data_IF_746190036928
#
_entry.id   IF_746190036928
#
_cell.length_a   1.000
_cell.length_b   1.000
_cell.length_c   1.000
_cell.angle_alpha   90.00
_cell.angle_beta   90.00
_cell.angle_gamma   90.00
#
_symmetry.space_group_name_H-M   'P 1'
#
loop_
_entity.id
_entity.type
_entity.pdbx_description
1 polymer ?
#
# COMPACT_ATOMS: atom_id res chain seq x y z
N UNK A 1 19.89 -12.41 -13.38
CA UNK A 1 18.82 -11.07 -12.83
C UNK A 1 17.53 -10.65 -13.67
N UNK A 2 17.58 -10.57 -14.80
CA UNK A 2 16.36 -11.13 -15.90
C UNK A 2 15.77 -12.17 -15.44
N UNK A 3 16.24 -13.27 -14.94
CA UNK A 3 14.96 -14.46 -14.71
C UNK A 3 14.03 -14.38 -12.98
N UNK A 4 14.81 -13.84 -12.58
CA UNK A 4 14.57 -12.61 -10.69
C UNK A 4 13.40 -12.35 -11.23
N UNK A 5 13.72 -11.19 -11.94
CA UNK A 5 12.57 -9.96 -12.09
C UNK A 5 11.48 -10.49 -12.73
N UNK A 6 11.96 -11.37 -13.91
CA UNK A 6 10.83 -11.86 -14.45
C UNK A 6 9.57 -12.61 -13.11
N UNK A 7 10.31 -13.65 -12.63
CA UNK A 7 9.51 -14.49 -11.84
C UNK A 7 8.78 -13.59 -10.71
N UNK A 8 9.38 -12.42 -10.41
CA UNK A 8 8.15 -11.55 -9.54
C UNK A 8 7.58 -10.37 -9.87
N UNK A 9 7.52 -10.37 -11.54
CA UNK A 9 6.77 -9.41 -12.14
C UNK A 9 5.78 -10.19 -12.81
N UNK A 10 6.26 -11.00 -14.02
CA UNK A 10 5.04 -11.83 -14.65
C UNK A 10 4.00 -12.29 -13.76
N UNK A 11 3.60 -12.84 -12.17
CA UNK A 11 3.01 -13.08 -11.83
C UNK A 11 1.73 -11.98 -11.81
N UNK A 12 2.21 -10.68 -11.13
CA UNK A 12 1.36 -9.71 -11.11
C UNK A 12 1.01 -8.79 -12.09
N UNK A 13 1.94 -9.04 -13.27
CA UNK A 13 0.50 -8.00 -14.85
C UNK A 13 -0.12 -9.30 -15.17
N UNK A 14 0.38 -10.67 -15.09
CA UNK A 14 -0.99 -11.44 -15.50
C UNK A 14 -2.03 -11.69 -14.41
N UNK A 15 -1.75 -10.79 -13.24
CA UNK A 15 -3.00 -10.48 -12.37
C UNK A 15 -3.96 -9.50 -12.86
N UNK A 16 -2.95 -8.82 -13.35
CA UNK A 16 -3.76 -7.24 -12.92
C UNK A 16 -4.28 -7.36 -14.82
N UNK A 17 -3.84 -8.05 -16.13
CA UNK A 17 -4.06 -7.93 -17.49
C UNK A 17 -5.30 -8.47 -17.06
N UNK A 18 -5.39 -10.50 -16.45
CA UNK A 18 -6.86 -10.86 -16.18
C UNK A 18 -7.82 -10.12 -15.47
N UNK A 19 -7.97 -9.06 -14.53
CA UNK A 19 -8.63 -8.44 -14.18
C UNK A 19 -9.01 -7.12 -15.36
N UNK A 20 -8.09 -6.46 -15.73
CA UNK A 20 -8.35 -5.78 -17.35
C UNK A 20 -9.04 -6.14 -17.76
N UNK A 21 -8.54 -7.35 -18.78
CA UNK A 21 -9.42 -7.88 -20.01
C UNK A 21 -10.71 -8.35 -19.23
N UNK A 22 -11.12 -9.08 -18.25
CA UNK A 22 -12.23 -9.62 -17.64
C UNK A 22 -13.06 -8.43 -17.65
N UNK A 23 -12.59 -7.17 -17.16
CA UNK A 23 -13.51 -5.97 -17.34
C UNK A 23 -13.58 -5.33 -18.83
N UNK A 24 -12.86 -5.31 -19.79
CA UNK A 24 -12.96 -5.17 -21.13
C UNK A 24 -13.91 -6.08 -21.59
N UNK A 25 -13.66 -7.40 -21.45
CA UNK A 25 -14.82 -8.12 -22.10
C UNK A 25 -16.22 -8.88 -21.64
N UNK A 26 -16.25 -7.82 -20.64
CA UNK A 26 -17.42 -7.84 -19.59
C UNK A 26 -17.26 -9.30 -18.86
N UNK A 27 -16.71 -9.57 -19.21
CA UNK A 27 -17.08 -10.97 -17.79
C UNK A 27 -16.84 -10.88 -16.50
N UNK A 28 -16.48 -9.79 -16.02
CA UNK A 28 -17.05 -9.22 -14.51
C UNK A 28 -17.08 -7.56 -15.10
N UNK A 29 -17.86 -7.54 -13.67
CA UNK A 29 -18.76 -5.79 -14.14
C UNK A 29 -17.31 -4.99 -13.65
N UNK A 30 -17.05 -4.13 -14.36
CA UNK A 30 -15.77 -3.25 -13.73
C UNK A 30 -16.95 -1.88 -13.42
N UNK A 31 -18.17 -1.88 -13.35
CA UNK A 31 -18.13 -0.47 -12.27
C UNK A 31 -18.73 -0.96 -11.07
N UNK A 32 -19.44 -1.95 -10.91
CA UNK A 32 -19.79 -2.30 -9.48
C UNK A 32 -19.25 -3.58 -8.97
N UNK A 33 -17.92 -3.16 -8.75
CA UNK A 33 -16.86 -3.92 -7.85
C UNK A 33 -17.41 -4.03 -6.68
N UNK A 34 -17.96 -3.76 -6.00
CA UNK A 34 -18.20 -3.36 -4.60
C UNK A 34 -18.31 -4.93 -3.89
N UNK A 35 -18.51 -5.98 -4.35
CA UNK A 35 -18.77 -7.24 -3.47
C UNK A 35 -17.42 -7.37 -4.07
N UNK A 36 -16.30 -7.58 -4.49
CA UNK A 36 -15.19 -8.01 -4.74
C UNK A 36 -14.22 -7.03 -3.92
N UNK A 37 -14.39 -5.60 -3.98
CA UNK A 37 -13.60 -4.78 -3.00
C UNK A 37 -13.58 -5.38 -1.22
N UNK A 38 -15.56 -5.52 -1.14
CA UNK A 38 -15.99 -5.83 0.35
C UNK A 38 -14.84 -7.37 0.53
N UNK A 39 -15.19 -8.30 -0.31
CA UNK A 39 -14.08 -9.63 -0.16
C UNK A 39 -12.80 -9.57 0.21
N UNK A 40 -11.70 -8.72 -0.64
CA UNK A 40 -10.61 -8.47 -0.91
C UNK A 40 -9.88 -7.58 0.85
N UNK A 41 -10.91 -6.64 1.41
CA UNK A 41 -10.94 -5.42 1.81
C UNK A 41 -10.86 -5.90 3.41
N UNK A 42 -12.38 -6.80 3.47
CA UNK A 42 -12.71 -6.98 4.80
C UNK A 42 -12.58 -8.31 5.07
N UNK A 43 -11.90 -9.33 3.88
CA UNK A 43 -11.49 -10.75 4.99
C UNK A 43 -10.47 -11.56 3.90
N UNK A 44 -9.94 -10.87 2.94
CA UNK A 44 -8.81 -11.76 2.42
C UNK A 44 -7.09 -11.42 2.77
N UNK A 45 -7.17 -9.57 2.81
CA UNK A 45 -6.25 -8.73 2.99
C UNK A 45 -6.47 -8.64 4.84
N UNK A 46 -7.22 -8.48 5.43
CA UNK A 46 -6.70 -8.85 6.41
C UNK A 46 -6.18 -9.91 7.41
N UNK A 47 -7.02 -10.98 6.92
CA UNK A 47 -6.53 -12.42 7.29
C UNK A 47 -4.85 -12.84 6.72
N UNK A 48 -4.47 -12.03 5.77
CA UNK A 48 -3.27 -12.27 5.02
C UNK A 48 -2.13 -11.25 5.85
N UNK A 49 -2.69 -10.33 6.05
CA UNK A 49 -1.83 -9.59 7.25
C UNK A 49 -1.64 -9.54 8.47
N UNK A 50 -2.70 -10.48 9.27
CA UNK A 50 -2.84 -10.66 10.36
C UNK A 50 -1.82 -12.30 10.84
N UNK A 51 -2.26 -12.96 9.29
CA UNK A 51 -1.36 -13.82 10.14
C UNK A 51 0.68 -13.64 9.62
N UNK A 52 0.94 -12.77 8.47
CA UNK A 52 1.97 -12.15 7.90
C UNK A 52 2.87 -11.64 9.75
N UNK A 53 2.05 -10.89 10.20
CA UNK A 53 2.95 -9.89 11.26
C UNK A 53 2.71 -11.43 12.94
N UNK A 54 1.30 -11.95 13.26
CA UNK A 54 1.17 -12.54 14.10
C UNK A 54 2.31 -13.96 14.39
N UNK A 55 2.55 -14.37 13.15
CA UNK A 55 3.42 -15.40 12.64
C UNK A 55 5.09 -14.95 12.59
N UNK A 56 5.21 -13.50 12.69
CA UNK A 56 6.68 -13.03 12.94
C UNK A 56 7.02 -13.21 14.33
N UNK A 57 8.09 -13.40 15.13
CA UNK A 57 8.61 -13.74 16.33
C UNK A 57 8.88 -12.12 16.51
N UNK A 58 8.97 -12.44 17.82
CA UNK A 58 8.84 -10.58 18.45
C UNK A 58 10.53 -10.05 18.26
N UNK A 59 11.43 -11.05 19.15
CA UNK A 59 12.65 -10.67 18.20
C UNK A 59 13.07 -10.26 16.82
N UNK A 60 12.34 -10.86 16.04
CA UNK A 60 12.77 -10.31 14.42
C UNK A 60 12.14 -9.15 14.60
N UNK A 61 10.72 -8.67 15.30
CA UNK A 61 10.05 -7.20 15.41
C UNK A 61 11.03 -6.50 16.04
N UNK A 62 11.29 -6.75 16.91
CA UNK A 62 12.59 -5.88 17.95
C UNK A 62 13.55 -5.41 16.50
N UNK A 63 14.28 -6.34 16.31
CA UNK A 63 15.65 -6.08 15.09
C UNK A 63 14.87 -5.59 13.90
N UNK A 64 13.77 -5.35 13.30
CA UNK A 64 13.47 -4.79 12.39
C UNK A 64 12.61 -3.28 12.58
N UNK A 65 12.64 -2.70 13.77
CA UNK A 65 12.41 -1.53 14.71
C UNK A 65 13.01 -0.70 14.14
N UNK A 66 13.99 -0.75 13.41
CA UNK A 66 14.36 0.66 13.17
C UNK A 66 14.13 0.99 11.62
N UNK A 67 14.13 -0.34 11.06
CA UNK A 67 13.83 -0.29 9.28
C UNK A 67 12.46 0.16 9.95
N UNK A 68 11.44 -0.38 10.22
CA UNK A 68 10.08 0.01 10.32
C UNK A 68 9.34 1.33 10.62
N UNK A 69 10.68 2.33 11.44
CA UNK A 69 10.66 3.82 11.69
C UNK A 69 11.05 4.15 10.41
N UNK A 70 11.87 3.82 9.84
CA UNK A 70 12.60 4.49 8.33
C UNK A 70 11.59 3.91 7.17
N UNK A 71 10.64 3.17 6.91
CA UNK A 71 9.44 3.06 6.26
C UNK A 71 8.30 3.78 6.55
N UNK A 72 7.94 3.98 8.13
CA UNK A 72 7.01 4.77 8.33
C UNK A 72 7.44 6.25 8.11
N UNK A 73 8.66 6.56 8.02
CA UNK A 73 9.18 8.10 7.48
C UNK A 73 9.13 8.37 6.47
N UNK A 74 9.92 7.74 5.90
CA UNK A 74 9.36 7.35 3.68
C UNK A 74 7.79 7.28 3.38
N UNK A 75 6.95 6.37 4.18
CA UNK A 75 5.79 6.79 3.28
C UNK A 75 5.01 7.78 4.19
N UNK A 76 5.14 8.29 5.34
CA UNK A 76 4.80 9.94 5.62
C UNK A 76 5.55 10.61 4.89
N UNK A 77 6.44 11.07 4.57
CA UNK A 77 7.12 11.94 3.55
C UNK A 77 6.54 12.07 2.21
N UNK A 78 6.58 10.47 1.47
CA UNK A 78 6.31 10.81 0.00
C UNK A 78 4.29 10.81 0.03
N UNK A 79 4.03 10.39 1.17
CA UNK A 79 2.39 10.95 1.51
C UNK A 79 1.79 11.83 1.20
N UNK A 80 2.90 12.65 2.03
CA UNK A 80 2.53 14.57 2.52
C UNK A 80 3.16 15.22 1.22
N UNK A 81 3.91 14.44 0.46
CA UNK A 81 4.81 15.09 -0.88
C UNK A 81 3.55 15.13 -1.72
N UNK A 82 2.93 13.62 -2.20
CA UNK A 82 1.74 13.45 -2.92
C UNK A 82 0.54 14.21 -2.56
N UNK A 83 0.28 14.37 -1.39
CA UNK A 83 -0.90 15.19 -0.96
C UNK A 83 -0.75 16.68 -1.43
N UNK A 84 0.38 17.09 -1.06
CA UNK A 84 0.63 18.75 -1.12
C UNK A 84 0.84 18.91 -3.26
N UNK A 85 1.24 18.31 -3.40
CA UNK A 85 1.41 18.45 -4.62
C UNK A 85 0.25 18.29 -5.45
N UNK A 86 -0.10 17.14 -5.55
CA UNK A 86 -2.32 16.81 -6.05
C UNK A 86 -3.02 17.96 -5.16
N UNK A 87 -2.87 18.46 -4.39
CA UNK A 87 -4.13 19.15 -3.71
C UNK A 87 -3.64 20.98 -4.25
N UNK A 88 -2.62 21.06 -3.99
CA UNK A 88 -2.31 22.91 -5.15
C UNK A 88 -1.83 22.75 -6.20
N UNK A 89 -1.64 21.86 -6.96
CA UNK A 89 -0.71 21.52 -8.49
C UNK A 89 -1.44 21.35 -8.93
N UNK A 90 -2.27 20.10 -8.73
CA UNK A 90 -3.38 19.68 -9.54
C UNK A 90 -4.53 20.01 -9.08
N UNK A 91 -4.84 20.72 -8.22
CA UNK A 91 -6.54 21.28 -8.13
C UNK A 91 -7.27 19.90 -7.42
N UNK A 92 -6.55 19.00 -7.07
CA UNK A 92 -7.78 18.18 -6.72
C UNK A 92 -8.30 18.32 -5.13
N UNK A 93 -9.34 17.74 -4.81
CA UNK A 93 -10.12 17.61 -3.71
C UNK A 93 -9.36 17.01 -2.75
N UNK A 94 -9.33 17.42 -1.63
CA UNK A 94 -8.64 15.66 -0.45
C UNK A 94 -8.98 15.06 -0.36
N UNK A 95 -10.36 14.29 -0.72
CA UNK A 95 -10.63 12.94 -1.21
C UNK A 95 -9.55 12.23 -1.92
N UNK A 96 -9.52 12.96 -3.24
CA UNK A 96 -8.57 12.41 -4.45
C UNK A 96 -7.51 13.00 -4.44
N UNK A 97 -6.65 13.61 -3.73
CA UNK A 97 -5.44 14.18 -3.23
C UNK A 97 -4.86 12.50 -2.17
N UNK A 98 -5.78 12.47 -1.92
CA UNK A 98 -5.80 11.21 -0.28
C UNK A 98 -5.41 9.68 -1.16
N UNK A 99 -6.39 9.96 -2.23
CA UNK A 99 -6.51 8.52 -3.16
C UNK A 99 -4.92 8.53 -3.70
N UNK A 100 -4.50 9.56 -4.11
CA UNK A 100 -2.70 9.56 -5.05
C UNK A 100 -2.37 9.25 -4.40
N UNK A 101 -1.97 9.90 -2.76
CA UNK A 101 -1.03 9.95 -1.86
C UNK A 101 -0.82 8.47 -1.30
N UNK A 102 -1.82 7.91 -1.23
CA UNK A 102 -1.81 6.47 -1.12
C UNK A 102 -1.15 5.61 -2.11
N UNK A 103 -1.90 5.55 -3.04
CA UNK A 103 -1.62 5.28 -4.57
C UNK A 103 0.25 5.39 -4.62
N UNK A 104 0.65 6.18 -4.59
CA UNK A 104 2.13 6.75 -4.62
C UNK A 104 2.90 6.15 -3.29
N UNK A 105 2.21 6.86 -2.26
CA UNK A 105 2.75 6.28 -0.97
C UNK A 105 3.46 4.51 -0.30
N UNK A 106 2.66 4.23 -0.68
CA UNK A 106 2.26 2.62 0.04
C UNK A 106 2.83 1.76 -0.71
N UNK A 107 3.78 1.10 -1.21
CA UNK A 107 4.52 0.28 -2.21
C UNK A 107 3.82 -0.81 -2.11
N UNK A 108 3.89 -1.73 -3.69
CA UNK A 108 2.62 -3.17 -3.20
C UNK A 108 3.91 -4.00 -2.70
N UNK A 109 4.60 -3.70 -1.48
CA UNK A 109 5.28 -4.84 -0.98
C UNK A 109 4.70 -6.17 -1.02
N UNK A 110 3.57 -6.47 -1.04
CA UNK A 110 3.00 -8.10 -0.75
C UNK A 110 2.83 -8.53 -2.04
N UNK A 111 2.47 -8.38 -3.03
CA UNK A 111 3.11 -9.20 -4.90
C UNK A 111 3.34 -9.19 -4.66
N UNK A 112 4.52 -7.81 -5.16
CA UNK A 112 5.53 -7.26 -5.82
C UNK A 112 7.07 -7.94 -4.77
N UNK A 113 6.87 -7.66 -3.78
CA UNK A 113 7.86 -7.79 -2.45
C UNK A 113 8.45 -8.76 -1.86
N UNK A 114 7.34 -9.54 -1.58
CA UNK A 114 7.24 -11.09 -1.02
C UNK A 114 8.63 -12.09 -1.80
N UNK A 115 8.09 -12.00 -3.06
CA UNK A 115 8.90 -12.58 -4.33
C UNK A 115 10.33 -12.12 -4.57
N UNK A 116 9.64 -11.19 -4.83
CA UNK A 116 11.32 -10.31 -5.22
C UNK A 116 12.65 -10.26 -3.90
N UNK A 117 12.18 -9.94 -2.93
CA UNK A 117 13.46 -9.76 -1.75
C UNK A 117 13.75 -11.60 -1.74
N UNK A 118 12.95 -12.47 -1.31
CA UNK A 118 12.91 -14.09 -1.60
C UNK A 118 13.53 -14.57 -2.24
N UNK A 119 13.81 -14.28 -3.71
CA UNK A 119 14.29 -14.75 -4.54
C UNK A 119 15.97 -13.72 -4.91
N UNK A 120 15.90 -12.57 -4.30
CA UNK A 120 17.50 -11.82 -3.51
C UNK A 120 17.96 -12.15 -3.40
N UNK A 121 17.52 -11.90 -1.65
CA UNK A 121 18.21 -11.82 -0.50
C UNK A 121 17.58 -13.09 0.35
N UNK A 122 16.90 -14.25 0.11
CA UNK A 122 16.35 -15.46 0.93
C UNK A 122 15.44 -14.85 1.78
N UNK A 123 14.95 -16.14 2.82
CA UNK A 123 13.82 -15.64 3.39
C UNK A 123 14.02 -14.60 5.20
N UNK A 124 15.24 -13.89 5.15
CA UNK A 124 15.24 -13.00 5.88
C UNK A 124 14.83 -11.83 5.67
N UNK A 125 14.98 -11.62 4.19
CA UNK A 125 14.07 -10.11 4.02
C UNK A 125 12.80 -9.84 3.77
N UNK A 126 12.05 -10.79 3.94
CA UNK A 126 10.85 -11.50 3.75
C UNK A 126 10.15 -10.63 5.04
N UNK A 127 10.27 -10.98 6.07
CA UNK A 127 10.15 -10.06 7.64
C UNK A 127 10.06 -9.07 7.16
N UNK A 128 11.29 -7.92 6.52
CA UNK A 128 11.19 -6.92 6.31
C UNK A 128 9.85 -6.55 5.58
N UNK A 129 9.62 -7.15 4.25
CA UNK A 129 8.29 -7.03 3.87
C UNK A 129 7.03 -6.71 4.81
N UNK A 130 6.58 -7.71 5.79
CA UNK A 130 5.82 -8.07 6.93
C UNK A 130 5.40 -6.73 7.68
N UNK A 131 7.02 -6.39 7.83
CA UNK A 131 6.83 -4.93 8.76
C UNK A 131 6.48 -4.13 7.97
N UNK A 132 6.60 -3.54 6.30
CA UNK A 132 6.13 -2.58 5.33
C UNK A 132 4.77 -2.64 5.45
N UNK A 133 4.31 -3.94 5.34
CA UNK A 133 2.42 -4.20 5.18
C UNK A 133 2.29 -3.71 6.32
N UNK A 134 2.69 -4.05 7.74
CA UNK A 134 2.32 -3.58 9.50
C UNK A 134 2.24 -2.02 9.01
N UNK A 135 3.53 -1.10 8.78
CA UNK A 135 3.73 -0.02 8.83
C UNK A 135 2.66 0.57 7.81
N UNK A 136 2.53 0.94 6.69
CA UNK A 136 1.73 1.11 5.76
C UNK A 136 -0.03 0.61 5.78
N UNK A 137 -0.66 0.36 6.80
CA UNK A 137 -1.83 -0.15 7.45
C UNK A 137 -1.85 0.44 8.21
N UNK A 138 -1.15 0.83 9.49
CA UNK A 138 -0.89 1.21 10.87
C UNK A 138 -0.91 2.89 10.48
N UNK A 139 -0.19 3.32 9.45
CA UNK A 139 0.41 4.94 9.25
C UNK A 139 -0.60 5.69 8.35
N UNK A 140 -0.45 5.36 6.78
CA UNK A 140 -0.74 6.16 5.71
C UNK A 140 -1.79 5.62 5.61
N UNK A 141 -2.26 4.37 5.87
CA UNK A 141 -3.90 3.80 5.52
C UNK A 141 -4.76 4.32 6.39
N UNK A 142 -4.74 4.60 7.14
CA UNK A 142 -5.80 5.00 8.44
C UNK A 142 -6.36 6.41 8.38
N UNK A 143 -5.11 7.01 8.29
CA UNK A 143 -5.31 8.44 7.36
C UNK A 143 -5.92 9.33 6.45
N UNK A 144 -5.64 8.32 4.80
CA UNK A 144 -6.52 8.38 3.82
C UNK A 144 -8.06 7.66 4.09
N UNK A 145 -7.96 6.78 4.84
CA UNK A 145 -9.81 6.75 5.02
C UNK A 145 -10.41 7.88 6.31
N UNK A 146 -9.61 8.02 6.87
CA UNK A 146 -10.44 9.61 7.87
C UNK A 146 -10.53 10.81 7.04
N UNK A 147 -9.42 11.07 5.88
CA UNK A 147 -10.46 12.14 4.79
C UNK A 147 -11.25 11.32 4.37
N UNK A 148 -11.07 10.27 3.70
CA UNK A 148 -12.21 9.94 2.70
C UNK A 148 -13.70 9.69 3.71
N UNK A 149 -13.99 9.41 4.48
CA UNK A 149 -14.92 9.11 5.70
C UNK A 149 -15.35 10.42 6.21
N UNK A 150 -14.59 11.28 6.33
CA UNK A 150 -15.18 12.89 6.75
C UNK A 150 -15.37 13.73 5.17
N UNK A 151 -14.72 13.43 4.14
CA UNK A 151 -15.52 14.00 2.80
C UNK A 151 -17.24 13.43 2.47
N UNK A 152 -17.24 12.05 2.69
CA UNK A 152 -18.17 11.23 2.39
C UNK A 152 -19.35 12.07 3.27
N UNK A 153 -19.25 12.25 5.33
CA UNK A 153 -19.99 12.55 5.94
C UNK A 153 -20.61 14.28 5.51
N UNK A 154 -19.96 15.14 4.89
CA UNK A 154 -19.65 16.22 4.63
C UNK A 154 -20.67 16.57 3.01
N UNK A 155 -20.59 15.11 2.42
CA UNK A 155 -21.69 15.12 1.45
C UNK A 155 -22.87 14.73 1.77
N UNK A 156 -23.02 14.00 2.68
CA UNK A 156 -24.47 13.69 3.33
C UNK A 156 -25.20 14.43 3.47
N UNK A 157 -24.66 15.57 4.33
CA UNK A 157 -24.78 17.02 4.85
C UNK A 157 -26.06 16.91 6.20
N UNK A 158 -24.63 15.60 6.91
CA UNK A 158 -24.84 15.37 8.39
C UNK A 158 -24.22 16.49 8.64
N UNK A 159 -24.38 17.97 8.39
CA UNK A 159 -23.32 19.02 9.59
C UNK A 159 -23.80 19.00 10.78
N UNK A 160 -23.72 17.41 11.90
CA UNK A 160 -24.17 17.43 13.17
C UNK A 160 -23.33 18.78 13.77
N UNK A 161 -24.39 19.40 14.08
CA UNK A 161 -24.53 20.60 15.94
C UNK A 161 -23.04 21.52 15.47
N UNK A 162 -23.30 22.91 15.23
CA UNK A 162 -23.25 24.56 15.15
C UNK A 162 -22.25 24.28 16.11
N UNK A 163 -20.78 23.84 16.56
CA UNK A 163 -19.85 24.21 17.09
C UNK A 163 -18.64 24.56 16.08
N UNK A 164 -18.74 25.70 15.95
CA UNK A 164 -17.48 26.27 15.03
C UNK A 164 -16.44 26.81 15.96
N UNK A 165 -15.23 25.77 15.61
CA UNK A 165 -14.19 26.49 16.47
C UNK A 165 -13.39 25.29 16.08
N UNK A 166 -11.43 25.75 16.51
CA UNK A 166 -10.70 24.91 15.92
C UNK A 166 -10.62 23.38 16.80
N UNK A 167 -11.25 23.38 18.09
CA UNK A 167 -11.27 22.30 19.13
C UNK A 167 -12.49 21.31 18.16
N UNK A 168 -13.80 21.56 16.72
CA UNK A 168 -14.44 21.06 16.58
C UNK A 168 -13.50 19.96 15.17
N UNK A 169 -12.39 20.61 14.69
CA UNK A 169 -11.69 19.57 13.88
C UNK A 169 -11.30 18.96 14.11
N UNK A 170 -10.07 18.94 14.93
CA UNK A 170 -9.68 17.95 16.02
C UNK A 170 -10.44 17.18 16.46
N UNK A 171 -11.34 17.18 16.72
CA UNK A 171 -12.61 16.26 18.04
C UNK A 171 -12.83 15.28 16.17
N UNK A 172 -13.45 16.15 15.04
CA UNK A 172 -14.16 15.25 13.96
C UNK A 172 -12.64 14.05 13.22
N UNK A 173 -11.70 15.01 13.35
CA UNK A 173 -10.43 14.26 12.96
C UNK A 173 -10.14 12.70 13.78
N UNK A 174 -9.81 13.01 15.21
CA UNK A 174 -10.07 11.88 15.86
C UNK A 174 -11.50 11.01 15.90
N UNK A 175 -12.36 11.72 15.88
CA UNK A 175 -13.39 10.71 15.64
C UNK A 175 -13.45 9.57 14.03
N UNK A 176 -12.70 10.38 12.82
CA UNK A 176 -12.82 9.84 12.12
C UNK A 176 -11.37 8.39 11.99
N UNK A 177 -10.48 9.40 12.58
CA UNK A 177 -9.40 7.78 12.71
C UNK A 177 -10.43 6.90 13.89
N UNK A 178 -11.06 6.79 14.73
CA UNK A 178 -10.76 5.52 15.40
C UNK A 178 -12.05 5.04 14.61
N UNK A 179 -13.34 5.39 13.97
CA UNK A 179 -13.81 4.90 12.42
C UNK A 179 -13.27 3.77 11.69
N UNK A 180 -11.84 4.57 11.56
CA UNK A 180 -10.99 4.15 10.53
C UNK A 180 -10.26 2.96 11.17
N UNK A 181 -10.36 3.14 12.57
CA UNK A 181 -9.34 1.72 13.12
C UNK A 181 -10.67 0.63 13.56
N UNK A 182 -11.50 1.02 13.65
CA UNK A 182 -12.87 -0.45 13.29
C UNK A 182 -12.58 -1.17 11.70
N UNK A 183 -11.91 -0.68 10.73
CA UNK A 183 -12.04 -1.46 9.49
C UNK A 183 -10.45 -2.83 9.94
N UNK A 184 -11.51 -3.47 9.38
CA UNK A 184 -10.18 -4.70 9.18
C UNK A 184 -8.95 -4.90 9.02
N UNK A 185 -8.98 -4.14 7.76
CA UNK A 185 -7.74 -4.14 6.90
C UNK A 185 -6.81 -2.93 8.43
N UNK A 186 -7.27 -2.69 9.10
CA UNK A 186 -6.16 -1.80 10.35
C UNK A 186 -6.13 -2.20 11.46
N UNK A 187 -7.33 -2.95 11.95
CA UNK A 187 -7.50 -3.81 12.95
C UNK A 187 -6.60 -4.75 13.18
N UNK A 188 -6.52 -5.95 11.78
CA UNK A 188 -5.98 -6.72 11.65
C UNK A 188 -4.56 -7.30 12.08
N UNK A 189 -3.71 -6.05 11.31
CA UNK A 189 -2.06 -6.34 11.61
C UNK A 189 -1.53 -5.60 13.32
N UNK A 190 -2.81 -4.79 13.51
CA UNK A 190 -2.58 -4.25 14.67
C UNK A 190 -2.93 -5.51 16.01
N UNK A 191 -3.73 -6.21 15.38
CA UNK A 191 -3.77 -7.68 16.33
C UNK A 191 -2.97 -8.61 16.37
N UNK A 192 -2.35 -8.69 14.75
CA UNK A 192 -1.35 -9.67 14.94
C UNK A 192 -0.08 -8.97 15.65
N UNK A 193 0.15 -7.71 15.34
CA UNK A 193 1.32 -7.31 16.76
C UNK A 193 1.05 -7.67 18.10
N UNK A 194 -0.01 -7.30 18.42
CA UNK A 194 -0.08 -7.62 20.17
C UNK A 194 -0.05 -9.44 19.98
N UNK A 195 -0.37 -9.95 19.36
CA UNK A 195 0.06 -11.82 18.87
C UNK A 195 1.03 -11.89 19.05
N UNK A 196 2.42 -11.24 18.28
CA UNK A 196 3.41 -11.20 18.18
C UNK A 196 4.23 -10.55 19.56
N UNK A 197 3.93 -9.66 19.67
CA UNK A 197 4.60 -9.11 20.80
C UNK A 197 4.08 -9.94 22.37
N UNK A 198 3.13 -10.36 22.48
CA UNK A 198 2.78 -11.28 23.83
C UNK A 198 2.92 -12.80 23.24
N UNK A 199 3.80 -13.12 22.28
CA UNK A 199 4.27 -14.38 22.37
C UNK A 199 3.34 -15.70 22.23
N UNK A 200 2.36 -15.25 21.76
CA UNK A 200 0.82 -15.99 21.32
C UNK A 200 0.86 -16.68 20.03
N UNK A 201 1.11 -17.69 20.26
CA UNK A 201 0.73 -19.09 19.25
C UNK A 201 -0.81 -19.34 18.70
N UNK A 202 -0.79 -19.19 17.60
CA UNK A 202 -1.95 -19.51 16.94
C UNK A 202 -2.13 -21.29 16.47
N UNK A 203 -3.56 -21.50 17.48
CA UNK A 203 -3.78 -23.26 17.01
C UNK A 203 -3.48 -23.64 15.35
N UNK A 204 -3.12 -24.72 14.78
CA UNK A 204 -2.84 -25.05 13.47
C UNK A 204 -4.13 -24.93 12.78
N UNK A 205 -5.29 -25.20 13.55
CA UNK A 205 -6.55 -25.13 12.45
C UNK A 205 -6.81 -23.87 12.31
N UNK A 206 -6.66 -23.00 13.27
CA UNK A 206 -6.63 -21.30 13.19
C UNK A 206 -5.99 -20.80 11.96
N UNK A 207 -4.62 -21.02 11.94
CA UNK A 207 -4.03 -20.74 11.06
C UNK A 207 -4.05 -21.23 9.68
N UNK A 208 -4.52 -22.34 9.34
CA UNK A 208 -4.65 -22.66 8.07
C UNK A 208 -5.70 -22.34 7.88
N UNK A 209 -6.80 -21.95 8.73
CA UNK A 209 -8.11 -21.28 7.99
C UNK A 209 -7.62 -19.71 7.90
N UNK A 210 -7.52 -19.07 8.51
CA UNK A 210 -6.89 -17.71 8.18
C UNK A 210 -5.90 -17.61 6.27
N UNK A 211 -4.77 -18.48 6.57
CA UNK A 211 -4.64 -19.18 5.40
C UNK A 211 -4.84 -19.03 4.26
N UNK A 212 -6.05 -19.68 4.12
CA UNK A 212 -6.70 -20.26 2.67
C UNK A 212 -7.28 -19.14 2.41
N UNK A 213 -7.98 -17.96 3.48
CA UNK A 213 -8.74 -17.05 3.50
C UNK A 213 -7.33 -15.68 2.99
N UNK A 214 -6.65 -15.66 3.46
CA UNK A 214 -5.29 -14.77 3.42
C UNK A 214 -4.78 -15.01 1.52
N UNK A 215 -4.68 -16.32 1.15
CA UNK A 215 -4.09 -17.05 0.25
C UNK A 215 -4.52 -15.86 -1.10
N UNK A 216 -5.67 -15.75 -0.76
CA UNK A 216 -6.70 -15.08 -1.49
C UNK A 216 -6.76 -13.80 -2.19
N UNK A 217 -5.68 -13.08 -1.03
CA UNK A 217 -5.03 -11.30 -1.23
C UNK A 217 -4.94 -11.24 -2.36
N UNK A 218 -3.63 -11.86 -2.44
CA UNK A 218 -2.91 -11.29 -3.46
C UNK A 218 -3.02 -10.87 -4.91
N UNK A 219 -3.93 -12.49 -5.72
CA UNK A 219 -4.19 -12.58 -6.37
C UNK A 219 -5.66 -11.73 -6.85
N UNK A 220 -6.22 -11.46 -6.06
CA UNK A 220 -7.57 -11.01 -5.86
C UNK A 220 -7.58 -9.85 -5.95
N UNK A 221 -6.95 -8.81 -4.93
CA UNK A 221 -6.33 -7.87 -5.05
C UNK A 221 -5.66 -6.80 -6.70
N UNK A 222 -4.91 -7.95 -7.21
CA UNK A 222 -4.36 -7.51 -8.54
C UNK A 222 -5.51 -7.24 -9.48
N UNK A 223 -6.46 -8.96 -9.15
CA UNK A 223 -7.50 -8.70 -10.35
C UNK A 223 -8.40 -7.70 -10.05
N UNK A 224 -8.70 -7.40 -8.55
CA UNK A 224 -9.29 -6.07 -8.24
C UNK A 224 -8.84 -5.46 -9.29
N UNK A 225 -7.54 -4.73 -8.86
CA UNK A 225 -7.13 -3.53 -9.54
C UNK A 225 -6.93 -3.59 -10.96
N UNK A 226 -6.73 -4.13 -11.76
CA UNK A 226 -7.01 -4.52 -13.29
C UNK A 226 -8.32 -4.23 -13.66
N UNK A 227 -9.32 -4.93 -13.35
CA UNK A 227 -10.67 -4.34 -13.31
C UNK A 227 -11.29 -3.13 -12.85
N UNK A 228 -10.66 -2.59 -12.19
CA UNK A 228 -10.86 -1.10 -11.77
C UNK A 228 -10.36 0.04 -12.65
N UNK A 229 -9.41 -0.36 -13.15
CA UNK A 229 -8.37 0.18 -14.12
C UNK A 229 -9.18 0.21 -15.74
N UNK A 230 -9.40 -1.15 -15.83
CA UNK A 230 -10.27 -1.07 -17.14
C UNK A 230 -11.76 -0.33 -17.28
N UNK A 231 -12.17 -0.19 -16.04
CA UNK A 231 -13.16 1.27 -16.00
C UNK A 231 -12.64 2.47 -16.20
N UNK A 232 -11.78 3.07 -16.21
CA UNK A 232 -10.92 4.49 -15.99
C UNK A 232 -10.28 4.01 -17.71
N UNK A 233 -10.41 5.56 -18.30
CA UNK A 233 -9.77 6.10 -19.60
C UNK A 233 -7.88 6.46 -19.04
N UNK A 234 -7.08 5.39 -19.52
CA UNK A 234 -5.91 5.84 -19.53
C UNK A 234 -5.20 7.25 -20.08
N UNK A 235 -4.56 7.69 -19.60
CA UNK A 235 -4.23 9.58 -19.83
C UNK A 235 -2.89 9.53 -19.50
N UNK A 236 -1.87 9.42 -20.48
CA UNK A 236 -0.39 10.19 -20.18
C UNK A 236 -0.28 11.32 -20.10
N UNK A 237 -0.19 12.13 -19.16
CA UNK A 237 -0.30 13.86 -18.97
C UNK A 237 1.34 13.79 -18.13
N UNK A 238 1.84 15.26 -18.13
CA UNK A 238 3.15 15.82 -17.37
C UNK A 238 2.98 15.03 -16.38
N UNK A 239 1.52 15.45 -15.46
CA UNK A 239 1.42 14.69 -13.81
C UNK A 239 1.98 13.31 -13.47
N UNK A 240 1.09 12.49 -14.68
CA UNK A 240 1.90 10.94 -14.96
C UNK A 240 3.24 10.44 -14.71
N UNK A 241 3.79 12.00 -15.09
CA UNK A 241 5.22 11.15 -15.36
C UNK A 241 5.49 11.62 -13.92
N UNK A 242 5.43 12.64 -13.60
CA UNK A 242 5.71 13.30 -12.38
C UNK A 242 5.43 12.72 -10.80
N UNK A 243 4.16 11.73 -10.91
CA UNK A 243 4.26 10.38 -10.44
C UNK A 243 4.68 9.32 -10.20
N UNK A 244 5.19 8.95 -11.52
CA UNK A 244 6.14 8.07 -11.66
C UNK A 244 7.59 8.29 -11.12
N UNK A 245 8.23 9.59 -11.01
CA UNK A 245 9.40 10.09 -10.88
C UNK A 245 9.28 10.02 -9.48
N UNK A 246 8.39 10.43 -8.81
CA UNK A 246 7.96 10.89 -7.39
C UNK A 246 8.54 9.34 -6.99
N UNK A 247 7.30 8.24 -7.49
CA UNK A 247 7.63 6.99 -6.75
C UNK A 247 9.03 6.02 -6.90
N UNK A 248 8.99 5.91 -8.40
CA UNK A 248 10.16 4.94 -8.72
C UNK A 248 11.60 5.44 -8.82
N UNK A 249 11.57 7.00 -8.45
CA UNK A 249 12.84 7.49 -8.11
C UNK A 249 13.08 8.25 -7.04
N UNK A 250 12.51 9.48 -6.44
CA UNK A 250 12.46 9.73 -5.50
C UNK A 250 12.04 8.93 -3.84
N UNK A 251 11.01 8.42 -4.08
CA UNK A 251 10.70 7.49 -2.87
C UNK A 251 11.77 6.36 -2.67
N UNK A 252 12.17 5.43 -3.22
CA UNK A 252 13.36 5.38 -3.09
C UNK A 252 15.01 5.63 -2.77
N UNK A 253 15.30 7.07 -3.14
CA UNK A 253 16.08 7.84 -2.85
C UNK A 253 16.13 8.52 -1.76
N UNK A 254 15.11 8.61 -1.14
CA UNK A 254 14.76 9.39 0.07
C UNK A 254 14.90 8.15 1.34
N UNK A 255 14.43 6.98 1.17
CA UNK A 255 14.70 5.61 1.83
C UNK A 255 16.23 5.63 1.82
N UNK A 256 17.00 5.63 0.81
CA UNK A 256 18.38 5.16 0.98
C UNK A 256 18.78 6.48 2.03
N UNK A 257 18.68 7.94 1.74
CA UNK A 257 18.38 8.67 2.38
C UNK A 257 18.79 8.89 4.04
N UNK A 258 17.70 8.00 4.27
CA UNK A 258 17.00 8.17 5.84
C UNK A 258 17.22 6.89 6.24
N UNK A 259 17.63 5.60 5.47
CA UNK A 259 18.93 4.71 6.12
C UNK A 259 20.00 4.82 6.37
N UNK A 260 20.32 5.95 5.93
CA UNK A 260 21.86 6.08 6.02
C UNK A 260 21.67 7.39 7.29
N UNK A 261 21.23 8.32 7.35
CA UNK A 261 20.80 9.56 8.27
C UNK A 261 20.92 8.50 9.53
N UNK A 262 20.00 7.31 9.43
CA UNK A 262 19.72 6.76 11.26
C UNK A 262 20.94 5.61 11.32
N UNK A 263 21.71 5.40 10.50
CA UNK A 263 23.05 4.42 10.34
C UNK A 263 22.32 3.11 10.48
N UNK A 264 21.58 2.79 9.68
CA UNK A 264 20.77 1.36 9.35
C UNK A 264 21.95 0.35 8.89
N UNK A 265 21.98 -0.58 9.16
CA UNK A 265 22.84 -1.90 8.80
C UNK A 265 22.16 -2.04 7.21
N UNK A 266 23.60 -2.37 6.72
CA UNK A 266 23.59 -2.32 4.95
C UNK A 266 22.48 -3.59 4.71
N UNK A 267 22.37 -5.05 5.25
CA UNK A 267 21.18 -5.77 4.98
C UNK A 267 19.73 -4.92 4.96
N UNK A 268 19.66 -4.35 5.80
CA UNK A 268 18.01 -3.02 6.27
C UNK A 268 18.10 -2.16 5.03
N UNK A 269 19.20 -1.75 5.26
CA UNK A 269 18.89 -0.37 4.04
C UNK A 269 19.21 -0.73 2.79
N UNK A 270 19.31 -1.92 2.27
CA UNK A 270 19.09 -2.79 0.96
C UNK A 270 17.42 -2.92 0.86
N UNK A 271 17.15 -3.56 1.69
CA UNK A 271 15.49 -4.22 2.26
C UNK A 271 14.51 -2.94 2.37
N UNK A 272 15.15 -2.22 3.07
CA UNK A 272 13.69 -0.55 3.12
C UNK A 272 14.03 -0.05 1.83
N UNK A 273 15.49 -0.11 1.31
CA UNK A 273 15.50 0.67 -0.36
C UNK A 273 14.38 0.23 -1.56
N UNK A 274 14.56 -1.47 -1.23
CA UNK A 274 14.24 -1.85 -2.76
C UNK A 274 12.60 -2.02 -2.56
N UNK A 275 12.10 -2.32 -1.09
CA UNK A 275 10.86 -2.02 -0.75
C UNK A 275 10.08 -0.30 -1.16
N UNK A 276 10.54 0.42 -1.01
CA UNK A 276 10.12 1.71 -1.28
C UNK A 276 10.37 1.39 -2.90
N UNK A 277 11.67 1.16 -3.59
CA UNK A 277 11.22 0.84 -5.32
C UNK A 277 10.61 0.36 -5.41
N UNK A 278 9.80 -0.19 -5.07
CA UNK A 278 8.76 -1.27 -5.22
C UNK A 278 7.25 -0.21 -6.84
N UNK A 279 6.73 -1.03 -7.40
CA UNK A 279 5.80 0.00 -8.00
C UNK A 279 4.45 0.28 -6.95
N UNK A 280 3.55 1.11 -7.54
CA UNK A 280 2.64 1.62 -7.01
C UNK A 280 1.77 0.61 -5.95
N UNK A 281 1.63 0.98 -4.91
CA UNK A 281 -0.04 0.03 -4.30
C UNK A 281 -0.88 0.15 -4.73
N UNK A 282 -2.04 -1.32 -4.70
CA UNK A 282 -3.49 -0.44 -5.28
C UNK A 282 -4.38 -0.38 -4.39
N UNK A 283 -3.85 -0.01 -2.94
CA UNK A 283 -4.79 0.32 -1.52
C UNK A 283 -5.34 1.90 -2.26
N UNK A 284 -4.92 2.76 -2.60
CA UNK A 284 -5.18 3.92 -3.27
C UNK A 284 -6.45 3.75 -3.65
N UNK A 285 -6.41 3.46 -5.06
CA UNK A 285 -7.03 3.23 -6.29
C UNK A 285 -8.64 2.34 -5.40
N UNK A 286 -7.83 1.51 -4.57
CA UNK A 286 -9.15 0.03 -3.81
C UNK A 286 -10.34 1.31 -3.09
N UNK A 287 -9.78 2.16 -1.97
CA UNK A 287 -10.00 2.69 -1.15
C UNK A 287 -11.07 3.77 -1.71
N UNK A 288 -10.12 4.15 -2.73
CA UNK A 288 -10.82 5.64 -3.54
C UNK A 288 -12.28 5.05 -4.28
N UNK A 289 -12.41 4.02 -4.83
CA UNK A 289 -13.65 3.57 -5.37
C UNK A 289 -14.77 2.58 -4.32
N UNK A 290 -14.34 2.42 -2.78
CA UNK A 290 -15.20 2.30 -1.94
C UNK A 290 -15.64 3.71 -1.59
N UNK A 291 -15.52 4.72 -1.91
CA UNK A 291 -15.69 6.05 -1.56
C UNK A 291 -16.05 6.82 -2.58
N UNK A 292 -16.32 6.27 -3.53
CA UNK A 292 -16.68 6.88 -5.11
C UNK A 292 -15.52 8.20 -4.99
N UNK A 293 -14.47 8.21 -5.00
CA UNK A 293 -13.25 8.78 -5.35
C UNK A 293 -12.41 8.35 -6.13
N UNK A 294 -12.30 8.34 -7.30
CA UNK A 294 -11.48 7.73 -8.95
C UNK A 294 -10.55 9.22 -9.12
N UNK A 295 -9.52 9.62 -8.86
CA UNK A 295 -9.03 10.39 -9.45
C UNK A 295 -8.01 9.77 -10.65
N UNK A 296 -8.30 10.02 -11.79
CA UNK A 296 -7.50 9.00 -12.99
C UNK A 296 -6.37 9.42 -12.71
N UNK A 297 -5.37 10.57 -12.20
CA UNK A 297 -4.01 10.48 -11.72
C UNK A 297 -3.88 9.46 -10.97
N UNK A 298 -4.49 8.63 -10.22
CA UNK A 298 -4.06 7.47 -9.01
C UNK A 298 -3.81 6.45 -10.04
N UNK A 299 -4.91 5.93 -10.86
CA UNK A 299 -4.96 4.85 -11.89
C UNK A 299 -3.67 4.76 -12.81
N UNK A 300 -3.55 6.06 -13.51
CA UNK A 300 -2.61 6.29 -14.31
C UNK A 300 -0.94 5.94 -13.88
N UNK A 301 -1.34 6.75 -12.80
CA UNK A 301 0.47 6.39 -12.07
C UNK A 301 0.59 5.17 -11.51
N UNK A 302 -0.43 4.19 -10.91
CA UNK A 302 -0.21 2.89 -10.82
C UNK A 302 0.04 2.39 -12.04
N UNK A 303 -0.20 2.19 -13.09
CA UNK A 303 -0.04 1.58 -14.51
C UNK A 303 0.78 2.00 -14.59
N UNK A 304 1.82 3.67 -14.83
CA UNK A 304 2.73 3.94 -15.01
C UNK A 304 3.89 3.50 -14.41
N UNK A 305 3.84 3.38 -13.10
CA UNK A 305 4.82 3.30 -12.14
C UNK A 305 5.17 1.37 -12.43
N UNK A 306 4.13 0.73 -12.90
CA UNK A 306 4.43 -0.74 -13.28
C UNK A 306 5.37 -0.70 -14.83
N UNK A 307 4.81 -0.14 -15.15
CA UNK A 307 5.65 -0.25 -16.58
C UNK A 307 7.24 0.26 -16.17
N UNK A 308 7.35 1.47 -15.62
CA UNK A 308 8.94 1.98 -16.06
C UNK A 308 9.38 1.42 -14.32
N UNK A 309 8.63 0.60 -14.05
CA UNK A 309 8.75 -0.21 -12.56
C UNK A 309 10.04 -1.28 -13.29
N UNK A 310 10.09 -2.20 -13.87
CA UNK A 310 10.61 -3.19 -14.70
C UNK A 310 12.39 -2.41 -14.33
N UNK A 311 12.28 -1.42 -15.26
CA UNK A 311 13.52 -0.48 -15.62
C UNK A 311 14.13 0.10 -14.22
N UNK A 312 13.19 0.99 -13.38
CA UNK A 312 13.89 1.53 -12.15
C UNK A 312 13.94 0.34 -11.12
N UNK A 313 13.71 -0.94 -11.06
CA UNK A 313 13.83 -1.81 -10.26
C UNK A 313 14.85 -2.39 -10.08
N UNK A 314 15.15 -2.76 -11.42
CA UNK A 314 16.39 -3.46 -12.25
C UNK A 314 17.79 -2.11 -11.46
N UNK A 315 17.33 -0.85 -12.06
CA UNK A 315 18.36 -0.03 -11.61
C UNK A 315 18.66 0.03 -9.82
N UNK A 316 17.83 0.13 -9.29
CA UNK A 316 17.84 -0.09 -7.64
C UNK A 316 18.55 -0.79 -7.07
N UNK A 317 18.33 -2.94 -8.05
CA UNK A 317 19.07 -3.79 -7.68
C UNK A 317 20.65 -3.31 -7.47
N UNK A 318 21.01 -2.67 -8.66
CA UNK A 318 22.23 -2.20 -8.86
C UNK A 318 22.95 -1.68 -7.75
N UNK A 319 22.02 -0.36 -7.94
CA UNK A 319 22.51 0.74 -6.75
C UNK A 319 22.80 -0.40 -4.79
N UNK A 320 22.12 -0.99 -4.83
CA UNK A 320 21.85 -1.50 -3.37
C UNK A 320 22.59 -2.40 -2.85
N UNK A 321 23.58 -2.88 -4.35
CA UNK A 321 24.36 -3.63 -4.16
C UNK A 321 25.87 -3.25 -4.14
N UNK A 322 25.59 -2.06 -4.99
CA UNK A 322 26.87 -1.24 -4.65
C UNK A 322 27.28 -0.71 -3.44
N UNK A 323 26.50 -0.53 -2.50
CA UNK A 323 26.26 -0.32 -1.01
C UNK A 323 26.73 -0.89 0.00
N UNK A 324 28.13 -0.68 0.22
CA UNK A 324 29.08 -1.99 1.23
C UNK A 324 29.69 -2.57 0.53
#
# INVERSE_FOLDING_TARGET
MTKVLANALVPIFAGLLLGYFAGLWRRMDNQNVRTLITFVMSFAIPCSLFLAIASTPRAALREQAAAGLALAIVYAVLYAVSFVWTRFRENLNASDSSVVALTLGFPNSAAVGLPLLASVFGSRATVTVATSLAIGSITVSPITLAILERSRRGSAGVSGTGLSGKSSALRQIALSLIHSCKRPIVWAPLLGLAFSCADLTLPSFIHRSLAVMGSAADGSALVLTGLVVSAQKFEIRGNTLIAVLLKNALQPAIALGICMLIHLNIEQTRYVTLISAMPCGFFGVVFGRDFDSNPKLASSGLIASYLVGVGSLAAWIVIVNHIG
#
